data_IF_579758309254
#
_entry.id   IF_579758309254
#
_cell.length_a   1.000
_cell.length_b   1.000
_cell.length_c   1.000
_cell.angle_alpha   90.00
_cell.angle_beta   90.00
_cell.angle_gamma   90.00
#
_symmetry.space_group_name_H-M   'P 1'
#
loop_
_entity.id
_entity.type
_entity.pdbx_description
1 polymer ?
#
# COMPACT_ATOMS: atom_id res chain seq x y z
N UNK A 1 -14.68 -12.79 12.16
CA UNK A 1 -13.93 -12.05 11.24
C UNK A 1 -12.68 -11.53 11.58
N UNK A 2 -11.37 -11.71 10.68
CA UNK A 2 -10.21 -11.31 11.15
C UNK A 2 -10.13 -9.73 11.50
N UNK A 3 -9.86 -8.85 11.88
CA UNK A 3 -9.91 -7.83 12.08
C UNK A 3 -8.18 -7.56 11.17
N UNK A 4 -8.84 -6.45 9.62
CA UNK A 4 -8.24 -5.96 8.66
C UNK A 4 -6.07 -5.96 8.56
N UNK A 5 -5.75 -5.59 8.19
CA UNK A 5 -4.20 -5.46 8.03
C UNK A 5 -3.86 -4.05 6.74
N UNK A 6 -3.81 -2.97 7.78
CA UNK A 6 -3.83 -1.73 6.89
C UNK A 6 -1.57 -1.82 6.73
N UNK A 7 -1.17 -1.90 5.15
CA UNK A 7 -0.13 -1.57 5.24
C UNK A 7 0.48 0.03 4.71
N UNK A 8 0.97 0.47 5.89
CA UNK A 8 1.04 2.27 5.91
C UNK A 8 2.33 2.53 5.58
N UNK A 9 2.76 3.60 4.60
CA UNK A 9 3.95 4.21 3.94
C UNK A 9 3.69 5.10 3.15
N UNK A 10 4.67 5.76 2.71
CA UNK A 10 5.02 6.92 1.45
C UNK A 10 4.51 6.12 0.47
N UNK A 11 4.09 6.63 -0.37
CA UNK A 11 4.35 6.10 -1.66
C UNK A 11 5.35 5.44 -2.68
N UNK A 12 5.73 4.73 -3.06
CA UNK A 12 6.90 4.10 -3.70
C UNK A 12 7.93 3.60 -2.90
N UNK A 13 7.11 3.01 -1.28
CA UNK A 13 8.45 2.12 -0.37
C UNK A 13 7.22 0.38 -0.69
N UNK A 14 7.73 0.32 -1.33
CA UNK A 14 7.62 -1.39 -1.36
C UNK A 14 6.28 -2.21 -1.49
N UNK A 15 5.24 -1.06 -1.15
CA UNK A 15 3.56 -1.17 -0.74
C UNK A 15 3.03 -2.37 -1.23
N UNK A 16 3.41 -2.49 -2.49
CA UNK A 16 2.39 -3.14 -3.64
C UNK A 16 3.10 -4.69 -3.82
N UNK A 17 4.27 -5.45 -3.61
CA UNK A 17 4.63 -6.09 -3.69
C UNK A 17 4.82 -6.65 -2.29
N UNK A 18 4.94 -5.88 -1.20
CA UNK A 18 4.81 -6.33 0.13
C UNK A 18 3.49 -6.63 0.52
N UNK A 19 2.42 -5.81 0.58
CA UNK A 19 0.98 -6.45 0.22
C UNK A 19 0.52 -7.42 -0.90
N UNK A 20 1.35 -7.80 -1.68
CA UNK A 20 1.04 -8.46 -3.04
C UNK A 20 1.23 -9.92 -2.03
N UNK A 21 2.70 -9.72 -1.48
CA UNK A 21 3.34 -11.35 -0.71
C UNK A 21 2.50 -11.34 0.32
N UNK A 22 1.83 -10.72 1.16
CA UNK A 22 1.05 -10.61 2.38
C UNK A 22 -0.43 -11.35 2.13
N UNK A 23 -0.76 -10.75 0.96
CA UNK A 23 -2.25 -11.32 0.61
C UNK A 23 -2.17 -12.75 -0.11
N UNK A 24 -0.91 -13.48 -0.06
CA UNK A 24 -0.78 -14.69 -0.57
C UNK A 24 -0.94 -15.89 0.74
N UNK A 25 -0.50 -15.12 1.44
CA UNK A 25 -0.99 -16.17 3.09
C UNK A 25 -2.52 -16.91 2.73
N UNK A 26 -2.69 -18.14 3.44
CA UNK A 26 -3.65 -18.88 2.96
C UNK A 26 -4.94 -18.00 3.74
N UNK A 27 -4.64 -17.58 4.74
CA UNK A 27 -5.65 -16.98 5.72
C UNK A 27 -5.69 -15.02 5.73
N UNK A 28 -5.35 -14.72 4.61
CA UNK A 28 -5.45 -13.67 3.89
C UNK A 28 -5.52 -13.35 2.43
N UNK A 29 -6.19 -12.28 2.50
CA UNK A 29 -6.82 -12.09 0.97
C UNK A 29 -6.18 -10.49 1.07
N UNK A 30 -5.17 -9.99 -0.23
CA UNK A 30 -4.51 -9.22 -0.46
C UNK A 30 -5.48 -7.73 -1.52
N UNK A 31 -5.69 -6.74 -1.35
CA UNK A 31 -6.10 -5.69 -1.86
C UNK A 31 -5.03 -5.03 -2.43
N UNK A 32 -5.71 -4.69 -3.72
CA UNK A 32 -5.33 -3.24 -4.57
C UNK A 32 -5.68 -1.95 -3.71
N UNK A 33 -5.33 -0.88 -4.14
CA UNK A 33 -5.28 0.44 -3.59
C UNK A 33 -7.00 0.57 -3.52
N UNK A 34 -7.59 0.41 -2.68
CA UNK A 34 -9.15 0.95 -2.55
C UNK A 34 -9.35 2.52 -2.40
N UNK A 35 -8.37 3.28 -1.30
CA UNK A 35 -8.66 4.79 -0.90
C UNK A 35 -9.71 4.91 0.01
N UNK A 36 -10.07 3.82 0.59
CA UNK A 36 -11.75 3.91 1.11
C UNK A 36 -12.09 5.08 2.70
N UNK A 37 -10.71 5.43 2.77
CA UNK A 37 -10.29 6.74 3.97
C UNK A 37 -10.51 7.99 3.00
N UNK A 38 -10.74 8.08 2.06
CA UNK A 38 -10.66 9.31 1.12
C UNK A 38 -11.95 10.13 1.26
N UNK A 39 -12.63 9.73 2.03
CA UNK A 39 -13.96 10.23 2.21
C UNK A 39 -14.96 9.83 3.08
N UNK A 40 -16.44 10.41 3.93
CA UNK A 40 -17.27 10.10 4.86
C UNK A 40 -17.98 8.61 3.97
N UNK A 41 -18.24 8.89 3.20
CA UNK A 41 -19.20 8.04 1.74
C UNK A 41 -18.42 8.07 0.43
N UNK A 42 -18.98 6.67 -0.51
CA UNK A 42 -18.47 6.48 -1.63
C UNK A 42 -18.24 7.74 -2.43
N UNK A 43 -19.52 8.36 -2.68
CA UNK A 43 -19.10 9.69 -2.98
C UNK A 43 -18.66 10.90 -2.94
N UNK A 44 -18.08 10.80 -1.15
CA UNK A 44 -17.47 12.21 -1.01
C UNK A 44 -15.89 11.58 -1.20
N UNK A 45 -15.61 10.58 -1.40
CA UNK A 45 -14.49 9.22 -1.81
C UNK A 45 -14.52 9.70 -3.41
N UNK A 46 -15.25 9.53 -4.17
CA UNK A 46 -15.00 9.61 -5.50
C UNK A 46 -14.83 10.91 -5.74
N UNK A 47 -15.39 11.95 -5.43
CA UNK A 47 -14.80 13.31 -5.91
C UNK A 47 -13.98 13.60 -5.48
N UNK A 48 -13.58 13.19 -4.23
CA UNK A 48 -11.97 14.30 -3.72
C UNK A 48 -10.61 13.33 -4.71
N UNK A 49 -11.05 12.52 -5.68
CA UNK A 49 -9.65 12.04 -5.94
C UNK A 49 -9.82 12.43 -7.43
N UNK A 50 -9.06 13.90 -7.93
CA UNK A 50 -8.86 14.15 -8.62
C UNK A 50 -8.60 13.27 -10.12
N UNK A 51 -9.27 13.31 -11.34
CA UNK A 51 -8.86 12.46 -12.69
C UNK A 51 -9.61 11.32 -12.14
N UNK A 52 -9.91 10.63 -11.22
CA UNK A 52 -10.68 9.43 -10.78
C UNK A 52 -11.00 8.33 -11.29
N UNK A 53 -11.18 8.48 -12.86
CA UNK A 53 -11.75 7.90 -13.53
C UNK A 53 -10.28 6.42 -13.93
N UNK A 54 -9.04 6.66 -13.52
CA UNK A 54 -8.40 6.07 -13.83
C UNK A 54 -7.15 5.49 -12.88
N UNK A 55 -6.80 6.22 -11.41
CA UNK A 55 -5.97 5.98 -10.53
C UNK A 55 -6.31 5.94 -9.32
N UNK A 56 -7.10 6.72 -8.46
CA UNK A 56 -7.44 6.52 -7.23
C UNK A 56 -8.89 5.14 -7.03
N UNK A 57 -9.56 5.28 -7.71
CA UNK A 57 -10.78 4.61 -7.77
C UNK A 57 -10.44 2.80 -8.23
N UNK A 58 -9.29 2.72 -9.57
CA UNK A 58 -9.11 1.30 -10.56
C UNK A 58 -9.24 0.55 -9.18
N UNK A 59 -8.68 0.57 -8.40
CA UNK A 59 -8.37 -0.80 -7.00
C UNK A 59 -9.35 -1.19 -6.83
N UNK A 60 -10.79 -0.30 -6.33
CA UNK A 60 -11.75 -0.82 -5.57
C UNK A 60 -12.86 -1.46 -6.96
N UNK A 61 -12.87 -0.31 -7.90
CA UNK A 61 -13.28 -1.08 -9.23
C UNK A 61 -12.90 -2.69 -9.82
N UNK A 62 -11.66 -2.92 -9.76
CA UNK A 62 -11.15 -4.27 -9.65
C UNK A 62 -11.28 -5.19 -8.59
N UNK A 63 -11.53 -4.70 -7.40
CA UNK A 63 -11.77 -5.46 -6.29
C UNK A 63 -13.69 -5.68 -6.25
N UNK A 64 -14.32 -5.24 -6.91
CA UNK A 64 -16.08 -5.42 -6.97
C UNK A 64 -15.89 -6.36 -8.40
N UNK A 65 -15.07 -6.23 -9.34
CA UNK A 65 -15.33 -6.61 -10.39
C UNK A 65 -14.79 -8.20 -10.08
N UNK A 66 -13.75 -8.46 -9.63
CA UNK A 66 -12.69 -9.78 -9.11
C UNK A 66 -14.33 -10.23 -8.14
N UNK A 67 -14.51 -9.95 -7.25
CA UNK A 67 -15.16 -10.66 -5.94
C UNK A 67 -17.20 -10.55 -6.60
N UNK A 68 -17.33 -9.96 -7.23
CA UNK A 68 -19.05 -10.19 -8.47
C UNK A 68 -19.06 -11.10 -9.27
N UNK A 69 -17.34 -11.85 -10.38
CA UNK A 69 -17.67 -11.93 -11.43
C UNK A 69 -16.57 -13.01 -11.68
N UNK A 70 -15.43 -13.04 -11.01
CA UNK A 70 -14.67 -14.05 -10.90
C UNK A 70 -13.83 -13.02 -12.24
N UNK A 71 -13.57 -12.02 -12.60
CA UNK A 71 -13.23 -11.50 -13.85
C UNK A 71 -12.75 -9.84 -14.02
N UNK A 72 -11.88 -9.53 -14.00
CA UNK A 72 -11.62 -7.90 -14.14
C UNK A 72 -11.61 -7.37 -15.99
N UNK A 73 -12.72 -7.60 -16.36
CA UNK A 73 -12.70 -6.98 -18.20
C UNK A 73 -13.33 -5.89 -17.63
N UNK A 74 -13.67 -5.16 -19.11
CA UNK A 74 -14.43 -3.90 -18.97
C UNK A 74 -15.55 -3.64 -18.98
N UNK A 75 -16.05 -4.70 -19.20
CA UNK A 75 -17.56 -5.01 -18.75
C UNK A 75 -17.67 -4.89 -16.84
N UNK A 76 -17.21 -5.96 -16.55
CA UNK A 76 -17.25 -6.03 -14.93
C UNK A 76 -16.81 -4.96 -14.54
N UNK A 77 -16.07 -4.04 -14.86
CA UNK A 77 -15.36 -2.75 -14.15
C UNK A 77 -16.96 -1.97 -14.39
N UNK A 78 -17.36 -2.02 -15.57
CA UNK A 78 -18.25 -1.19 -15.54
C UNK A 78 -19.73 -1.29 -14.64
N UNK A 79 -19.78 -2.66 -14.54
CA UNK A 79 -20.71 -2.86 -13.30
C UNK A 79 -20.00 -2.66 -12.43
N UNK A 80 -19.08 -2.77 -11.70
CA UNK A 80 -18.28 -2.47 -10.51
C UNK A 80 -18.98 -0.89 -10.18
N UNK A 81 -18.39 -0.23 -11.22
CA UNK A 81 -18.84 1.35 -10.93
C UNK A 81 -20.25 1.98 -11.19
N UNK A 82 -21.48 0.94 -11.66
CA UNK A 82 -22.66 1.39 -11.60
C UNK A 82 -23.24 0.99 -9.91
N UNK A 83 -22.17 -0.10 -9.88
CA UNK A 83 -22.71 -0.46 -8.39
C UNK A 83 -22.22 0.45 -7.48
N UNK A 84 -21.01 1.20 -7.34
CA UNK A 84 -20.99 2.13 -6.87
C UNK A 84 -21.60 3.45 -6.96
N UNK A 85 -21.91 3.65 -8.25
CA UNK A 85 -22.60 4.75 -8.52
C UNK A 85 -24.54 4.70 -7.72
N UNK A 86 -24.68 3.84 -7.13
CA UNK A 86 -26.11 3.17 -6.50
C UNK A 86 -25.96 3.38 -5.13
N UNK A 87 -25.10 3.55 -4.83
CA UNK A 87 -24.39 3.33 -3.47
C UNK A 87 -23.65 4.63 -2.68
N UNK A 88 -23.95 6.13 -3.56
CA UNK A 88 -23.02 6.73 -2.90
C UNK A 88 -23.17 7.31 -1.40
N UNK A 89 -23.79 7.06 -0.82
CA UNK A 89 -24.11 7.31 0.81
C UNK A 89 -23.70 5.91 1.86
N UNK A 90 -22.95 5.39 0.88
CA UNK A 90 -22.37 4.02 1.69
C UNK A 90 -20.62 4.73 2.47
N UNK A 91 -20.86 4.18 3.47
CA UNK A 91 -19.18 4.75 4.06
C UNK A 91 -17.97 3.43 3.18
N UNK A 92 -16.88 3.99 3.46
CA UNK A 92 -16.16 3.11 3.78
C UNK A 92 -16.12 1.66 4.54
N UNK A 93 -16.59 1.64 5.56
CA UNK A 93 -16.71 1.05 6.42
C UNK A 93 -17.48 -0.09 5.90
N UNK A 94 -18.87 0.28 5.51
CA UNK A 94 -19.99 -0.72 4.91
C UNK A 94 -19.46 -1.12 3.30
N UNK A 95 -18.71 -0.73 2.80
CA UNK A 95 -18.07 -1.29 1.59
C UNK A 95 -16.78 -2.11 1.81
N UNK A 96 -16.19 -1.77 2.74
CA UNK A 96 -15.15 -3.01 3.33
C UNK A 96 -15.72 -4.43 4.05
N UNK A 97 -16.80 -4.02 4.60
CA UNK A 97 -17.27 -5.32 5.19
C UNK A 97 -18.13 -5.85 3.83
N UNK A 98 -18.71 -5.24 3.20
CA UNK A 98 -19.28 -6.25 1.95
C UNK A 98 -18.26 -7.04 1.34
N UNK A 99 -16.97 -6.14 1.07
CA UNK A 99 -15.72 -6.76 0.56
C UNK A 99 -15.16 -8.01 1.58
N UNK A 100 -15.29 -8.04 2.62
CA UNK A 100 -15.10 -8.97 3.73
C UNK A 100 -16.36 -10.36 3.75
N UNK A 101 -17.78 -9.90 3.34
CA UNK A 101 -18.29 -10.73 2.93
C UNK A 101 -18.05 -11.89 1.84
N UNK A 102 -17.65 -11.10 0.72
CA UNK A 102 -17.55 -11.65 -0.53
C UNK A 102 -15.99 -12.66 -0.19
N UNK A 103 -15.57 -11.97 0.45
CA UNK A 103 -14.15 -12.67 0.62
C UNK A 103 -13.98 -13.64 1.46
N UNK A 104 -15.28 -14.17 2.87
CA UNK A 104 -15.20 -15.03 3.57
C UNK A 104 -14.88 -14.53 4.88
N UNK A 105 -15.59 -14.92 5.85
CA UNK A 105 -15.05 -14.46 7.49
C UNK A 105 -13.58 -15.29 8.00
N UNK A 106 -13.10 -15.75 7.42
CA UNK A 106 -11.56 -16.63 7.73
C UNK A 106 -10.70 -15.99 7.57
N UNK A 107 -10.20 -15.28 6.36
CA UNK A 107 -9.64 -14.54 5.92
C UNK A 107 -9.40 -13.27 5.76
N UNK A 108 -8.48 -12.46 6.53
CA UNK A 108 -7.70 -11.57 7.00
C UNK A 108 -7.71 -10.41 5.49
N UNK A 109 -8.25 -9.36 5.39
CA UNK A 109 -8.48 -8.45 4.23
C UNK A 109 -7.11 -7.68 4.63
N UNK A 110 -5.74 -7.58 3.51
CA UNK A 110 -4.55 -6.85 3.53
C UNK A 110 -4.71 -5.79 2.50
N UNK A 111 -4.76 -4.42 3.06
CA UNK A 111 -5.10 -3.26 2.04
C UNK A 111 -4.02 -2.59 2.74
N UNK A 112 -3.51 -1.90 1.08
CA UNK A 112 -2.62 -0.92 1.43
C UNK A 112 -2.96 0.49 -0.09
N UNK A 113 -3.37 1.37 0.51
CA UNK A 113 -3.57 2.50 0.31
C UNK A 113 -2.47 3.82 0.61
N UNK A 114 -1.02 4.20 -0.23
CA UNK A 114 -0.08 4.66 -0.07
C UNK A 114 -0.53 6.34 0.14
N UNK A 115 -1.54 7.01 -0.18
CA UNK A 115 -2.16 8.09 -0.61
C UNK A 115 -2.73 8.55 0.95
N UNK A 116 -3.81 6.81 2.02
CA UNK A 116 -3.72 7.56 3.43
C UNK A 116 -2.68 8.16 4.16
N UNK A 117 -1.36 8.00 3.85
CA UNK A 117 -0.44 8.83 4.77
C UNK A 117 -0.04 9.90 4.18
N UNK A 118 -0.79 10.61 3.09
CA UNK A 118 -0.53 11.63 3.04
C UNK A 118 -1.29 13.32 3.61
N UNK A 119 -1.98 12.56 4.06
CA UNK A 119 -3.05 13.52 5.48
C UNK A 119 -3.58 12.04 6.44
N UNK A 120 -3.15 13.06 7.53
CA UNK A 120 -2.97 12.57 8.51
C UNK A 120 -5.02 12.01 9.43
N UNK A 121 -5.52 12.78 8.71
CA UNK A 121 -6.96 12.50 9.06
C UNK A 121 -7.61 11.27 7.98
N UNK A 122 -7.02 10.87 7.38
CA UNK A 122 -7.30 9.56 6.41
C UNK A 122 -7.03 8.29 7.63
N UNK A 123 -5.32 8.03 8.35
CA UNK A 123 -5.17 7.48 8.81
C UNK A 123 -5.87 7.09 9.44
N UNK A 124 -6.24 8.25 10.80
CA UNK A 124 -7.43 8.55 11.88
C UNK A 124 -8.48 7.91 11.37
N UNK A 125 -9.39 8.32 10.40
CA UNK A 125 -10.56 7.35 9.81
C UNK A 125 -10.63 6.24 9.70
N UNK A 126 -9.20 5.28 9.25
CA UNK A 126 -8.96 3.84 9.39
C UNK A 126 -9.03 3.70 10.54
N UNK A 127 -9.02 4.19 11.40
CA UNK A 127 -8.56 3.68 12.83
C UNK A 127 -9.92 3.96 13.21
N UNK A 128 -10.40 4.97 13.10
CA UNK A 128 -12.10 4.98 13.87
C UNK A 128 -13.04 4.17 12.91
N UNK A 129 -12.95 3.74 11.78
CA UNK A 129 -13.59 2.61 11.40
C UNK A 129 -13.61 1.00 11.69
N UNK A 130 -12.00 0.89 11.88
CA UNK A 130 -11.32 0.34 12.41
C UNK A 130 -10.41 0.17 13.24
N UNK A 131 -10.77 -0.22 14.83
CA UNK A 131 -10.14 0.36 15.87
C UNK A 131 -9.48 -0.52 16.18
N UNK A 132 -9.59 -1.89 15.94
CA UNK A 132 -9.10 -3.26 16.17
C UNK A 132 -7.60 -3.73 14.97
N UNK A 133 -7.95 -2.94 14.16
CA UNK A 133 -7.41 -3.19 12.85
C UNK A 133 -5.41 -3.21 13.51
N UNK A 134 -4.68 -3.89 12.45
CA UNK A 134 -3.12 -4.14 12.74
C UNK A 134 -2.58 -3.02 11.49
N UNK A 135 -1.54 -2.13 12.22
CA UNK A 135 -0.91 -1.51 11.05
C UNK A 135 0.58 -1.51 10.54
N UNK A 136 0.74 -2.61 9.53
CA UNK A 136 2.01 -2.28 9.19
C UNK A 136 3.25 -1.42 8.68
N UNK A 137 3.91 -0.32 9.42
CA UNK A 137 4.84 0.55 8.53
C UNK A 137 5.84 0.20 8.36
N UNK A 138 5.42 0.32 6.46
CA UNK A 138 6.78 0.35 5.53
C UNK A 138 7.92 1.42 5.56
N UNK A 139 8.77 1.17 6.06
CA UNK A 139 9.89 2.29 5.89
C UNK A 139 10.39 1.78 4.51
N UNK A 140 11.12 3.18 3.59
CA UNK A 140 12.15 3.18 2.66
C UNK A 140 13.46 4.01 2.72
N UNK A 141 14.39 3.99 2.52
CA UNK A 141 15.20 4.99 2.11
C UNK A 141 15.02 6.44 1.38
N UNK A 142 15.23 7.73 1.90
CA UNK A 142 14.71 8.67 1.37
C UNK A 142 15.12 8.96 -0.05
N UNK A 143 16.22 8.62 -0.42
CA UNK A 143 16.72 8.51 -1.20
C UNK A 143 16.61 7.47 -2.77
N UNK A 144 16.53 6.58 -1.95
CA UNK A 144 16.00 5.14 -3.20
C UNK A 144 14.39 5.21 -3.31
N UNK A 145 13.85 5.89 -2.33
CA UNK A 145 12.22 6.47 -2.41
C UNK A 145 12.17 7.69 -3.26
N UNK A 146 12.67 8.61 -3.19
CA UNK A 146 12.37 9.64 -3.89
C UNK A 146 12.87 9.87 -5.38
N UNK A 147 13.63 8.94 -6.18
CA UNK A 147 14.26 8.51 -6.95
C UNK A 147 12.93 7.50 -7.86
N UNK A 148 12.51 6.67 -6.85
CA UNK A 148 11.21 6.17 -7.49
C UNK A 148 10.10 7.09 -7.56
N UNK A 149 9.80 7.89 -6.66
CA UNK A 149 8.57 9.20 -7.29
C UNK A 149 8.84 10.09 -8.40
N UNK A 150 10.21 10.11 -8.61
CA UNK A 150 10.40 11.16 -9.74
C UNK A 150 10.33 10.28 -10.83
N UNK A 151 11.25 9.48 -10.98
CA UNK A 151 10.65 7.96 -11.71
C UNK A 151 8.91 7.99 -12.47
N UNK A 152 8.25 7.43 -11.83
CA UNK A 152 7.32 7.53 -11.52
C UNK A 152 6.38 8.65 -12.48
N UNK A 153 6.54 9.81 -11.83
CA UNK A 153 6.43 11.66 -12.22
C UNK A 153 6.62 11.42 -13.92
N UNK A 154 7.92 10.83 -14.15
CA UNK A 154 8.94 11.02 -15.55
C UNK A 154 7.72 9.84 -16.43
N UNK A 155 7.35 9.21 -15.80
CA UNK A 155 6.78 8.12 -16.77
C UNK A 155 5.10 8.50 -17.26
N UNK A 156 4.85 9.57 -15.98
CA UNK A 156 3.31 9.15 -16.14
C UNK A 156 2.72 10.58 -16.80
N UNK A 157 3.26 12.14 -16.31
CA UNK A 157 3.19 12.88 -16.34
C UNK A 157 4.18 13.98 -17.16
N UNK A 158 5.04 13.69 -17.72
CA UNK A 158 5.77 13.77 -18.69
C UNK A 158 7.36 14.75 -17.57
N UNK A 159 6.80 14.99 -16.18
CA UNK A 159 7.97 15.29 -15.40
C UNK A 159 7.31 16.58 -14.77
N UNK A 160 5.74 16.88 -15.19
CA UNK A 160 4.96 17.82 -14.72
C UNK A 160 4.48 18.10 -13.17
N UNK A 161 5.25 16.89 -12.10
CA UNK A 161 4.82 17.40 -10.84
C UNK A 161 6.03 18.18 -10.27
N UNK A 162 5.35 18.90 -9.73
CA UNK A 162 5.77 19.80 -8.67
C UNK A 162 6.11 19.80 -7.10
N UNK A 163 5.52 18.57 -6.84
CA UNK A 163 5.95 17.84 -5.28
C UNK A 163 7.51 17.45 -5.34
N UNK A 164 8.19 18.21 -4.26
CA UNK A 164 9.21 17.90 -4.04
C UNK A 164 9.25 16.21 -3.28
N UNK A 165 10.23 15.31 -3.51
CA UNK A 165 10.20 13.86 -2.81
C UNK A 165 10.50 13.76 -1.52
N UNK A 166 11.65 14.35 -1.36
CA UNK A 166 12.07 14.83 0.27
C UNK A 166 11.15 15.15 1.26
N UNK A 167 9.98 16.29 0.49
CA UNK A 167 8.48 16.77 1.46
C UNK A 167 8.05 15.87 1.10
N UNK A 168 7.42 14.90 -0.10
CA UNK A 168 6.31 14.02 0.58
C UNK A 168 7.20 13.05 1.72
N UNK A 169 8.05 12.25 1.45
CA UNK A 169 8.64 11.21 2.61
C UNK A 169 8.17 11.74 3.65
N UNK A 170 8.84 12.85 4.40
CA UNK A 170 8.90 13.75 5.52
C UNK A 170 7.73 13.93 6.23
N UNK A 171 6.47 14.28 5.39
CA UNK A 171 5.24 14.32 5.84
C UNK A 171 4.17 13.25 5.57
N UNK A 172 4.71 12.07 5.09
CA UNK A 172 4.02 10.94 4.95
C UNK A 172 4.62 10.17 6.21
N UNK A 173 5.97 10.13 6.51
CA UNK A 173 6.31 9.26 8.05
C UNK A 173 6.05 9.98 8.66
N UNK A 174 6.25 11.09 8.95
CA UNK A 174 5.51 12.20 10.24
C UNK A 174 4.10 12.08 10.37
N UNK A 175 3.23 11.79 9.66
CA UNK A 175 1.90 11.44 9.95
C UNK A 175 1.61 10.21 10.47
N UNK A 176 1.99 9.32 9.70
CA UNK A 176 2.44 7.62 10.25
C UNK A 176 2.92 7.56 11.74
N UNK A 177 3.60 8.54 12.17
CA UNK A 177 4.81 8.14 13.58
C UNK A 177 3.76 9.09 14.58
N UNK A 178 3.42 9.86 14.09
CA UNK A 178 2.15 10.83 14.90
C UNK A 178 0.84 9.68 15.21
N UNK A 179 0.19 9.47 13.69
CA UNK A 179 -0.85 8.07 14.27
C UNK A 179 -0.44 7.51 14.75
N UNK A 180 1.24 6.40 15.21
CA UNK A 180 1.16 5.18 15.34
C UNK A 180 1.09 5.54 17.41
N UNK A 181 0.98 6.41 17.53
CA UNK A 181 0.81 7.35 19.19
C UNK A 181 -0.63 6.82 19.70
N UNK A 182 -1.61 7.12 18.84
CA UNK A 182 -3.20 6.93 18.65
C UNK A 182 -3.11 5.18 19.09
N UNK A 183 -2.28 4.15 18.74
CA UNK A 183 -2.69 3.47 18.52
C UNK A 183 -2.53 2.36 19.67
N UNK A 184 -3.34 1.19 20.11
CA UNK A 184 -3.12 0.29 21.27
C UNK A 184 -1.72 -0.06 20.56
N UNK A 185 -1.28 -0.94 22.13
CA UNK A 185 0.05 -1.74 21.89
C UNK A 185 -0.16 -3.21 21.35
N UNK A 186 0.27 -3.48 20.62
CA UNK A 186 0.16 -4.46 19.61
C UNK A 186 -0.61 -4.19 18.27
N UNK A 187 -1.19 -3.05 17.87
CA UNK A 187 -1.57 -2.84 16.53
C UNK A 187 -0.50 -2.01 15.60
N UNK A 188 0.61 -1.64 15.87
CA UNK A 188 1.74 -1.24 15.66
C UNK A 188 2.83 -2.09 15.25
N UNK A 189 3.41 -2.33 13.56
CA UNK A 189 4.26 -2.77 13.55
C UNK A 189 5.22 -2.25 12.59
N UNK A 190 6.47 -1.63 12.53
CA UNK A 190 7.58 -1.00 11.42
C UNK A 190 8.54 -2.11 10.99
N UNK A 191 8.77 -1.73 9.90
CA UNK A 191 10.11 -2.73 9.47
C UNK A 191 10.66 -1.97 7.94
N UNK A 192 11.13 -2.19 7.97
CA UNK A 192 12.30 -1.39 6.48
C UNK A 192 12.04 -2.75 5.29
N UNK A 193 11.49 -1.76 4.46
CA UNK A 193 11.01 -2.54 3.04
C UNK A 193 12.12 -3.17 2.66
N UNK A 194 13.48 -2.80 2.77
CA UNK A 194 14.86 -3.01 2.11
C UNK A 194 15.79 -4.15 2.94
N UNK A 195 14.89 -4.21 4.62
CA UNK A 195 15.26 -5.36 5.07
C UNK A 195 14.09 -6.97 4.62
N UNK A 196 12.78 -6.51 4.47
CA UNK A 196 11.94 -7.53 4.63
C UNK A 196 11.91 -8.59 3.17
N UNK A 197 12.57 -7.48 1.98
CA UNK A 197 12.58 -7.95 0.98
C UNK A 197 14.40 -8.48 0.48
N UNK A 198 14.60 -8.53 1.52
CA UNK A 198 16.66 -9.11 1.57
C UNK A 198 16.68 -10.27 2.25
N UNK A 199 15.74 -10.37 3.25
CA UNK A 199 15.03 -12.00 4.20
C UNK A 199 13.75 -11.94 4.09
N UNK A 200 12.77 -12.39 3.05
CA UNK A 200 11.69 -12.24 3.57
C UNK A 200 11.01 -13.05 4.10
N UNK A 201 11.84 -14.84 4.23
CA UNK A 201 11.20 -15.60 4.92
C UNK A 201 11.18 -15.33 6.82
N UNK A 202 12.44 -14.44 6.96
CA UNK A 202 12.67 -14.18 8.43
C UNK A 202 11.40 -13.18 8.98
N UNK A 203 11.11 -12.41 8.14
CA UNK A 203 10.16 -11.20 8.35
C UNK A 203 8.75 -11.39 8.31
N UNK A 204 8.42 -12.55 7.03
CA UNK A 204 7.01 -12.62 6.81
C UNK A 204 6.83 -13.72 8.21
N UNK A 205 7.59 -14.75 8.29
CA UNK A 205 7.23 -15.54 10.05
C UNK A 205 7.29 -14.36 11.04
N UNK A 206 7.69 -13.10 11.24
CA UNK A 206 7.78 -11.97 12.57
C UNK A 206 6.56 -11.81 11.99
N UNK A 207 5.78 -11.27 10.97
CA UNK A 207 4.84 -10.80 10.80
C UNK A 207 3.56 -11.30 11.04
N UNK A 208 3.77 -12.62 10.46
CA UNK A 208 2.76 -13.95 10.94
C UNK A 208 2.41 -14.21 12.21
N UNK A 209 3.72 -14.20 13.45
CA UNK A 209 3.56 -14.27 14.57
C UNK A 209 2.57 -13.12 15.05
N UNK A 210 2.81 -11.86 14.48
CA UNK A 210 2.68 -10.61 15.31
C UNK A 210 1.01 -10.69 14.95
N UNK A 211 0.68 -11.40 14.26
CA UNK A 211 -0.34 -11.39 13.24
C UNK A 211 -1.33 -12.95 13.77
N UNK A 212 -0.87 -13.39 14.76
CA UNK A 212 -1.60 -14.66 14.79
C UNK A 212 -1.97 -15.17 13.71
N UNK A 213 -1.17 -15.13 12.53
CA UNK A 213 -1.29 -16.10 11.61
C UNK A 213 -0.10 -17.82 11.60
N UNK A 214 -0.83 -18.53 10.81
CA UNK A 214 0.08 -20.17 10.38
C UNK A 214 1.23 -19.48 9.80
N UNK A 215 2.46 -19.60 10.49
CA UNK A 215 3.87 -19.49 10.42
C UNK A 215 4.65 -20.84 9.96
N UNK A 216 3.69 -21.78 9.34
CA UNK A 216 4.13 -22.89 8.64
C UNK A 216 5.22 -22.78 7.08
N UNK A 217 6.02 -23.58 7.10
CA UNK A 217 6.77 -23.16 5.89
C UNK A 217 5.97 -23.17 4.50
N UNK A 218 4.88 -23.80 4.25
CA UNK A 218 3.84 -23.74 3.33
C UNK A 218 3.17 -22.64 3.58
N UNK A 219 2.59 -22.00 4.06
CA UNK A 219 2.49 -20.31 4.43
C UNK A 219 3.36 -19.62 4.36
N UNK A 220 4.74 -19.36 4.57
CA UNK A 220 5.36 -18.44 4.25
C UNK A 220 6.14 -18.65 2.48
N UNK A 221 6.17 -19.96 1.96
CA UNK A 221 6.15 -20.58 0.48
C UNK A 221 5.28 -19.58 -0.18
N UNK A 222 3.74 -19.70 0.51
CA UNK A 222 2.92 -19.16 -0.59
C UNK A 222 3.07 -17.05 -0.76
N UNK A 223 3.56 -16.85 0.63
CA UNK A 223 3.62 -15.38 0.21
C UNK A 223 4.30 -14.94 -0.80
N UNK A 224 5.46 -16.46 -0.99
CA UNK A 224 6.54 -15.59 -1.70
C UNK A 224 6.23 -15.81 -3.50
N UNK A 225 4.82 -15.63 -3.67
CA UNK A 225 4.53 -15.69 -5.11
C UNK A 225 3.51 -14.46 -5.42
N UNK A 226 3.78 -13.43 -4.81
CA UNK A 226 2.95 -12.09 -4.99
C UNK A 226 2.30 -12.34 -6.25
N UNK A 227 2.63 -12.83 -7.39
CA UNK A 227 1.94 -12.80 -9.09
C UNK A 227 0.79 -13.77 -8.83
N UNK A 228 0.56 -14.39 -7.84
CA UNK A 228 -0.31 -15.45 -7.65
C UNK A 228 -1.76 -14.18 -7.38
N UNK A 229 -1.63 -12.98 -7.15
CA UNK A 229 -2.75 -12.18 -6.28
C UNK A 229 -3.46 -11.99 -7.70
N UNK A 230 -4.73 -12.14 -7.79
CA UNK A 230 -5.47 -11.54 -8.96
C UNK A 230 -5.73 -10.28 -9.32
N UNK A 231 -4.80 -9.24 -8.60
CA UNK A 231 -4.28 -8.05 -9.09
C UNK A 231 -2.91 -7.50 -9.40
N UNK A 232 -2.40 -8.74 -9.59
CA UNK A 232 -1.10 -8.61 -10.07
C UNK A 232 -0.83 -8.49 -10.98
N UNK A 233 -1.46 -8.15 -12.10
CA UNK A 233 -1.68 -7.22 -13.61
C UNK A 233 -2.18 -6.21 -13.83
N UNK A 234 -2.07 -5.86 -15.13
CA UNK A 234 -2.78 -4.34 -15.50
C UNK A 234 -4.25 -5.24 -15.81
N UNK A 235 -4.76 -4.46 -15.14
CA UNK A 235 -6.89 -3.89 -15.27
C UNK A 235 -6.80 -3.39 -16.93
N UNK A 236 -8.23 -3.36 -16.88
CA UNK A 236 -9.07 -3.17 -18.24
C UNK A 236 -8.80 -1.65 -18.39
N UNK A 237 -8.99 -0.79 -19.74
CA UNK A 237 -8.40 0.64 -20.12
C UNK A 237 -9.28 1.56 -18.83
N UNK A 238 -10.71 0.97 -18.74
CA UNK A 238 -11.03 2.11 -17.61
C UNK A 238 -10.90 1.70 -16.00
N UNK A 239 -10.03 0.77 -15.32
CA UNK A 239 -9.17 1.01 -14.52
C UNK A 239 -7.85 -0.16 -14.05
N UNK A 240 -7.10 0.37 -15.15
CA UNK A 240 -5.81 -0.26 -15.60
C UNK A 240 -5.20 -0.26 -13.90
N UNK A 241 -4.97 0.57 -13.14
CA UNK A 241 -4.10 1.00 -12.33
C UNK A 241 -4.36 0.01 -11.15
N UNK A 242 -4.30 0.68 -9.72
CA UNK A 242 -4.93 0.30 -8.83
C UNK A 242 -3.36 -0.52 -7.90
N UNK A 243 -2.43 -0.63 -8.18
CA UNK A 243 -0.99 -1.56 -7.68
C UNK A 243 0.26 -0.54 -8.18
N UNK A 244 1.23 -0.32 -7.93
CA UNK A 244 2.14 0.22 -8.42
C UNK A 244 2.71 -0.45 -10.08
N UNK A 245 2.65 0.80 -11.18
CA UNK A 245 3.39 0.12 -12.18
C UNK A 245 4.08 -0.96 -12.25
N UNK A 246 5.29 -0.66 -11.83
CA UNK A 246 6.47 -1.36 -11.75
C UNK A 246 5.97 -3.02 -11.51
N UNK A 247 5.21 -3.11 -10.15
CA UNK A 247 4.72 -4.12 -9.63
C UNK A 247 3.72 -5.16 -10.80
N UNK A 248 2.88 -3.70 -11.19
CA UNK A 248 1.83 -4.64 -12.52
C UNK A 248 2.79 -5.12 -13.75
N UNK A 249 3.66 -4.63 -14.13
CA UNK A 249 4.83 -5.28 -14.86
C UNK A 249 5.93 -5.72 -15.29
N UNK A 250 5.68 -6.26 -14.01
CA UNK A 250 6.83 -7.64 -13.29
C UNK A 250 6.74 -7.79 -11.90
N UNK A 251 5.23 -8.43 -11.40
CA UNK A 251 5.11 -9.17 -10.07
C UNK A 251 5.62 -10.02 -9.42
N UNK A 252 6.44 -10.82 -10.37
CA UNK A 252 7.53 -11.76 -9.76
C UNK A 252 8.57 -11.48 -8.20
N UNK A 253 8.83 -12.52 -7.78
CA UNK A 253 10.17 -11.78 -6.80
C UNK A 253 11.29 -12.04 -7.53
N UNK A 254 12.35 -11.52 -8.06
CA UNK A 254 13.53 -11.32 -8.30
C UNK A 254 14.55 -11.45 -7.07
N UNK A 255 14.96 -12.66 -6.20
CA UNK A 255 15.54 -12.48 -4.86
C UNK A 255 16.90 -12.25 -5.33
N UNK A 256 17.56 -12.10 -6.60
CA UNK A 256 19.14 -11.87 -7.07
C UNK A 256 19.12 -10.00 -6.68
N UNK A 257 18.15 -9.93 -6.98
CA UNK A 257 18.27 -8.41 -7.62
C UNK A 257 17.73 -7.75 -6.11
N UNK A 258 16.72 -8.49 -5.24
CA UNK A 258 16.44 -8.05 -3.98
C UNK A 258 17.76 -7.95 -2.92
N UNK A 259 18.58 -9.36 -2.94
CA UNK A 259 19.48 -9.23 -2.28
C UNK A 259 20.30 -8.69 -2.04
N UNK A 260 20.84 -7.71 -3.69
CA UNK A 260 21.48 -6.63 -3.84
C UNK A 260 20.92 -5.46 -3.56
N UNK A 261 19.97 -5.21 -2.77
CA UNK A 261 19.17 -3.93 -2.68
C UNK A 261 20.32 -3.23 -1.30
N UNK A 262 21.02 -1.79 -1.67
CA UNK A 262 21.92 -1.36 -1.30
C UNK A 262 20.79 0.19 -0.42
N UNK A 263 21.42 0.23 0.75
CA UNK A 263 21.08 1.52 1.19
C UNK A 263 22.51 2.59 0.99
N UNK A 264 21.99 3.91 0.38
CA UNK A 264 22.97 4.64 0.16
C UNK A 264 23.14 5.13 1.77
N UNK A 265 24.47 6.13 1.68
CA UNK A 265 24.23 7.18 2.83
C UNK A 265 23.45 8.09 2.65
N UNK A 266 23.25 8.62 4.34
CA UNK A 266 21.77 9.79 4.24
C UNK A 266 22.76 11.54 4.04
N UNK A 267 24.22 10.93 4.22
CA UNK A 267 25.54 12.18 3.89
C UNK A 267 25.75 12.37 2.56
N UNK A 268 24.72 11.33 1.82
CA UNK A 268 25.50 11.64 0.19
C UNK A 268 24.69 12.84 -0.36
N UNK A 269 25.06 13.62 -1.66
CA UNK A 269 24.16 14.72 -2.16
C UNK A 269 22.85 13.53 -2.86
N UNK A 270 21.89 14.50 -2.92
CA UNK A 270 20.66 14.25 -3.48
C UNK A 270 20.69 14.13 -4.91
N UNK A 271 19.85 12.65 -5.17
CA UNK A 271 20.40 12.33 -6.92
C UNK A 271 20.04 13.35 -7.70
N UNK A 272 18.81 14.02 -7.44
CA UNK A 272 17.81 14.95 -8.06
C UNK A 272 18.27 16.68 -7.27
N UNK A 273 19.26 16.63 -6.42
CA UNK A 273 19.69 18.57 -6.46
C UNK A 273 20.99 18.06 -5.87
N UNK A 274 22.02 17.78 -7.07
CA UNK A 274 23.42 18.17 -6.98
C UNK A 274 24.03 19.34 -6.26
N UNK A 275 25.06 18.83 -5.13
CA UNK A 275 25.54 19.92 -4.30
C UNK A 275 24.47 19.62 -3.06
N UNK A 276 23.51 19.41 -2.75
CA UNK A 276 22.39 19.51 -1.15
C UNK A 276 22.80 18.07 -1.00
N UNK A 277 22.55 18.03 0.48
CA UNK A 277 22.02 16.89 0.91
C UNK A 277 20.49 17.19 1.84
N UNK A 278 20.08 16.17 2.40
CA UNK A 278 19.13 15.77 3.27
C UNK A 278 19.04 17.03 4.34
N UNK A 279 17.54 17.79 4.69
CA UNK A 279 17.57 18.70 5.77
C UNK A 279 17.38 17.56 6.70
N UNK A 280 17.99 18.58 8.22
CA UNK A 280 17.96 17.94 9.19
C UNK A 280 16.95 17.28 9.70
N UNK A 281 15.25 17.49 9.83
CA UNK A 281 14.23 16.55 9.98
C UNK A 281 13.98 15.24 9.38
N UNK A 282 14.38 15.60 8.04
CA UNK A 282 14.64 14.04 7.00
C UNK A 282 15.26 13.53 7.54
N UNK A 283 17.27 13.60 8.07
CA UNK A 283 17.82 13.01 8.73
C UNK A 283 18.01 12.57 9.52
N UNK A 284 17.21 12.96 10.63
CA UNK A 284 17.09 13.02 12.07
C UNK A 284 16.12 11.77 11.88
N UNK A 285 14.62 11.73 11.21
CA UNK A 285 13.56 10.74 11.09
C UNK A 285 14.18 9.95 10.45
N UNK A 286 15.27 9.82 9.19
CA UNK A 286 15.34 8.63 8.68
C UNK A 286 16.63 7.57 9.37
N UNK A 287 16.84 8.25 10.36
CA UNK A 287 18.22 8.12 11.51
C UNK A 287 17.13 7.32 12.37
N UNK A 288 16.32 7.32 13.02
CA UNK A 288 15.38 6.89 13.94
C UNK A 288 14.89 5.45 13.79
N UNK A 289 14.80 5.22 12.19
CA UNK A 289 14.54 4.60 11.25
C UNK A 289 15.63 3.56 10.74
N UNK A 290 16.60 4.09 11.69
CA UNK A 290 17.99 2.65 11.66
C UNK A 290 18.48 2.90 9.77
N UNK A 291 18.69 4.28 9.25
CA UNK A 291 19.16 4.53 7.87
C UNK A 291 20.54 5.29 8.49
N UNK A 292 21.34 5.26 7.83
CA UNK A 292 22.78 5.54 7.79
C UNK A 292 23.66 6.72 6.95
#
# INVERSE_FOLDING_TARGET
MREPLFVIAPPRSYTSVIGGMLGQHPQAYGLPEVNLSHGDTLGDMWDSIPGAANFGTAGLLRVLAELHEGLQTEESVIRARQWILRRPHWSGAKVFEHIQEEVGPDRMLVEKSPRNTLFADNLRRLHQIFPRANFLHLTRHPQTQGKSVLDLVKNTTGGASRSDPENLWLRSQSNIIEFSQELATGQYMRIKGEMLLSDPHFYLRQICEWLDLDDSDASIEAMLHPEASPFAHLGPPSARAGNDPNFLANPTLDFERLARIKEPSLESEIEWRPGETFSKPVMRLARQFGYA
#
